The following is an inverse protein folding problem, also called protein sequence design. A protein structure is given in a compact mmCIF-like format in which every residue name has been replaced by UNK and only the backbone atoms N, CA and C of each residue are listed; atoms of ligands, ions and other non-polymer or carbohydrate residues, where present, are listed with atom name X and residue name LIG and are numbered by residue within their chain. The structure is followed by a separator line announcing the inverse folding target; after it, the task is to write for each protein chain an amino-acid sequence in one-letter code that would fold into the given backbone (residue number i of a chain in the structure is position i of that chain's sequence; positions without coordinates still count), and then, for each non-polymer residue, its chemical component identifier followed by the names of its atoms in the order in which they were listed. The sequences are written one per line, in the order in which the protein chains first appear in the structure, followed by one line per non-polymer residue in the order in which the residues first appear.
data_IF_489995156224
#
_entry.id   IF_489995156224
#
_cell.length_a   1.000
_cell.length_b   1.000
_cell.length_c   1.000
_cell.angle_alpha   90.00
_cell.angle_beta   90.00
_cell.angle_gamma   90.00
#
_symmetry.space_group_name_H-M   'P 1'
#
loop_
_entity.id
_entity.type
_entity.pdbx_description
1 polymer ?
#
# COMPACT_ATOMS: atom_id res chain seq x y z
N UNK A 1 -3.32 23.22 8.02
CA UNK A 1 -2.95 22.22 8.72
C UNK A 1 -1.51 21.37 9.54
N UNK A 2 -1.82 20.79 10.72
CA UNK A 2 -0.40 20.58 10.91
C UNK A 2 -0.67 19.14 11.01
N UNK A 3 -0.15 18.28 11.20
CA UNK A 3 0.18 16.83 11.20
C UNK A 3 1.62 16.01 12.04
N UNK A 4 1.62 14.65 12.45
CA UNK A 4 3.16 14.70 12.80
C UNK A 4 3.60 13.97 11.52
N UNK A 5 5.05 14.11 11.54
CA UNK A 5 6.13 13.95 10.09
C UNK A 5 6.72 12.59 10.85
N UNK A 6 6.53 11.70 10.50
CA UNK A 6 7.57 10.40 10.22
C UNK A 6 9.23 10.67 10.39
N UNK A 7 9.05 11.95 9.69
CA UNK A 7 10.54 12.09 9.45
C UNK A 7 11.59 12.75 9.98
N UNK A 8 10.97 13.65 10.55
CA UNK A 8 11.12 15.17 11.43
C UNK A 8 10.94 14.54 12.72
N UNK A 9 9.51 13.72 12.87
CA UNK A 9 9.41 13.23 13.98
C UNK A 9 8.65 14.34 15.11
N UNK A 10 8.51 15.26 14.26
CA UNK A 10 7.63 16.23 15.06
C UNK A 10 6.25 16.99 14.23
N UNK A 11 5.81 18.00 14.88
CA UNK A 11 4.74 18.03 14.40
C UNK A 11 5.01 19.13 13.61
N UNK A 12 4.43 19.24 12.29
CA UNK A 12 4.99 19.67 11.17
C UNK A 12 3.85 20.54 10.67
N UNK A 13 4.03 22.11 9.78
CA UNK A 13 2.77 22.29 9.14
C UNK A 13 2.80 21.31 7.60
N UNK A 14 1.75 21.10 7.08
CA UNK A 14 1.55 19.88 5.75
C UNK A 14 2.18 21.27 4.89
N UNK A 15 3.26 20.76 3.71
CA UNK A 15 4.00 21.93 2.72
C UNK A 15 3.29 20.67 1.33
N UNK A 16 2.89 21.13 0.97
CA UNK A 16 2.37 20.32 -0.91
C UNK A 16 3.70 20.82 -1.94
N UNK A 17 3.71 20.13 -2.57
CA UNK A 17 4.47 20.31 -3.65
C UNK A 17 3.97 21.46 -4.86
N UNK A 18 2.08 21.50 -5.14
CA UNK A 18 1.73 22.33 -5.66
C UNK A 18 0.63 23.21 -4.29
N UNK A 19 1.23 24.55 -4.80
CA UNK A 19 0.88 25.31 -3.58
C UNK A 19 -1.49 25.54 -3.46
N UNK A 20 -1.54 24.76 -4.59
CA UNK A 20 -3.23 24.81 -4.43
C UNK A 20 -3.87 23.51 -4.53
N UNK A 21 -3.02 22.35 -4.40
CA UNK A 21 -3.34 21.03 -4.38
C UNK A 21 -2.34 19.79 -3.84
N UNK A 22 -3.07 19.31 -3.12
CA UNK A 22 -3.07 18.46 -2.05
C UNK A 22 -2.65 16.80 -2.86
N UNK A 23 -1.77 16.62 -3.00
CA UNK A 23 -1.83 15.24 -3.23
C UNK A 23 -1.73 13.98 -2.31
N UNK A 24 -2.75 13.18 -1.92
CA UNK A 24 -2.49 11.96 -0.97
C UNK A 24 -2.61 10.80 -1.31
N UNK A 25 -1.40 9.92 -1.06
CA UNK A 25 -1.52 8.35 -1.36
C UNK A 25 -1.96 7.63 -0.02
N UNK A 26 -2.53 6.67 -0.43
CA UNK A 26 -2.98 6.15 1.22
C UNK A 26 -3.08 4.68 0.81
N UNK A 27 -2.16 3.54 1.72
CA UNK A 27 -2.79 2.12 1.30
C UNK A 27 -3.96 1.91 1.44
N UNK A 28 -4.48 0.79 0.27
CA UNK A 28 -5.27 0.50 0.43
C UNK A 28 -5.49 -1.00 0.95
N UNK A 29 -6.81 -1.61 0.67
CA UNK A 29 -6.92 -2.84 1.40
C UNK A 29 -6.49 -3.73 0.15
N UNK A 30 -6.17 -4.82 0.78
CA UNK A 30 -5.89 -6.31 0.16
C UNK A 30 -7.53 -7.03 0.24
N UNK A 31 -8.03 -7.07 -1.18
CA UNK A 31 -9.57 -7.47 -1.42
C UNK A 31 -9.23 -9.18 -1.42
N UNK A 32 -9.15 -9.92 0.00
CA UNK A 32 -9.30 -11.90 0.09
C UNK A 32 -10.53 -11.89 1.24
N UNK A 33 -10.70 -10.54 2.03
CA UNK A 33 -12.07 -10.81 3.42
C UNK A 33 -12.08 -9.19 3.69
N UNK A 34 -13.15 -9.23 4.29
CA UNK A 34 -13.70 -8.45 4.79
C UNK A 34 -12.67 -7.42 5.71
N UNK A 35 -11.98 -6.07 5.68
CA UNK A 35 -11.86 -4.95 6.16
C UNK A 35 -12.21 -5.27 7.49
N UNK A 36 -11.26 -5.09 8.31
CA UNK A 36 -11.75 -5.15 9.54
C UNK A 36 -11.52 -3.26 10.55
N UNK A 37 -11.61 -3.19 11.73
CA UNK A 37 -12.44 -1.89 12.19
C UNK A 37 -10.93 -0.91 12.68
N UNK A 38 -9.81 -1.96 12.03
CA UNK A 38 -8.37 -0.99 12.14
C UNK A 38 -8.11 -0.51 10.60
N UNK A 39 -8.28 -1.55 9.82
CA UNK A 39 -8.13 -0.68 8.42
C UNK A 39 -9.05 -0.06 8.03
N UNK A 40 -10.20 0.06 8.36
CA UNK A 40 -11.06 1.12 8.44
C UNK A 40 -10.44 2.57 9.20
N UNK A 41 -10.04 2.51 10.29
CA UNK A 41 -9.71 3.51 10.72
C UNK A 41 -8.33 4.33 10.20
N UNK A 42 -7.66 3.54 9.33
CA UNK A 42 -6.60 4.18 7.97
C UNK A 42 -7.19 4.84 7.26
N UNK A 43 -8.26 4.58 6.77
CA UNK A 43 -8.95 5.02 5.65
C UNK A 43 -10.19 6.11 6.19
N UNK A 44 -10.44 6.29 7.18
CA UNK A 44 -11.13 7.31 7.85
C UNK A 44 -10.25 9.04 8.37
N UNK A 45 -8.67 8.26 8.56
CA UNK A 45 -7.85 9.45 8.96
C UNK A 45 -7.43 9.85 7.93
N UNK A 46 -7.27 9.08 6.53
CA UNK A 46 -7.00 9.78 5.60
C UNK A 46 -8.11 10.85 4.61
N UNK A 47 -9.75 10.25 5.01
CA UNK A 47 -10.82 10.91 4.71
C UNK A 47 -10.58 12.24 5.59
N UNK A 48 -10.43 12.02 6.80
CA UNK A 48 -10.36 13.61 7.48
C UNK A 48 -8.96 14.28 7.32
N UNK A 49 -8.22 14.22 6.72
CA UNK A 49 -6.74 14.93 6.18
C UNK A 49 -7.38 15.56 5.12
N UNK A 50 -8.00 14.58 4.17
CA UNK A 50 -8.75 15.44 3.18
C UNK A 50 -9.71 16.25 3.18
N UNK A 51 -10.50 15.95 3.84
CA UNK A 51 -11.84 16.89 4.41
C UNK A 51 -11.36 18.32 4.91
N UNK A 52 -10.49 17.80 5.71
CA UNK A 52 -9.79 19.19 6.29
C UNK A 52 -8.92 20.05 5.40
N UNK A 53 -7.89 19.63 4.34
CA UNK A 53 -7.49 20.44 3.72
C UNK A 53 -8.46 21.10 2.93
N UNK A 54 -9.52 20.74 2.39
CA UNK A 54 -10.47 20.99 1.10
C UNK A 54 -11.65 21.94 2.34
N UNK A 55 -12.08 21.79 3.61
CA UNK A 55 -11.82 22.98 4.80
C UNK A 55 -11.33 24.39 4.57
N UNK A 56 -9.66 23.96 4.30
CA UNK A 56 -9.24 25.58 4.72
C UNK A 56 -8.84 25.13 3.22
N UNK A 57 -9.60 25.10 1.92
CA UNK A 57 -9.56 25.61 0.24
C UNK A 57 -8.69 25.67 -0.22
N UNK A 58 -7.93 23.76 0.10
CA UNK A 58 -7.29 22.96 -0.81
C UNK A 58 -8.15 22.18 -1.68
N UNK A 59 -7.52 22.03 -2.86
CA UNK A 59 -8.03 20.88 -3.72
C UNK A 59 -7.14 19.84 -3.35
N UNK A 60 -7.95 18.47 -3.08
CA UNK A 60 -7.00 17.47 -2.51
C UNK A 60 -7.17 16.54 -3.79
N UNK A 61 -6.57 15.74 -4.26
CA UNK A 61 -6.70 14.43 -4.80
C UNK A 61 -5.95 13.00 -3.86
N UNK A 62 -7.05 12.49 -3.79
CA UNK A 62 -6.98 11.34 -3.10
C UNK A 62 -6.23 9.70 -4.51
N UNK A 63 -5.09 9.08 -3.78
CA UNK A 63 -4.81 8.18 -4.84
C UNK A 63 -5.21 6.65 -3.63
N UNK A 64 -5.69 6.10 -3.25
CA UNK A 64 -5.92 4.56 -2.86
C UNK A 64 -6.03 3.21 -3.44
N UNK A 65 -4.40 2.25 -3.34
CA UNK A 65 -4.47 1.43 -4.42
C UNK A 65 -5.65 0.15 -3.74
N UNK A 66 -5.84 -0.89 -4.53
CA UNK A 66 -6.32 -2.18 -4.59
C UNK A 66 -5.24 -3.29 -4.54
N UNK A 67 -5.12 -3.77 -3.91
CA UNK A 67 -3.80 -4.98 -4.19
C UNK A 67 -5.24 -6.34 -4.30
N UNK A 68 -4.99 -6.93 -5.26
CA UNK A 68 -6.07 -7.38 -5.64
C UNK A 68 -5.10 -9.00 -6.52
N UNK A 69 -3.65 -9.03 -6.15
CA UNK A 69 -2.92 -9.87 -6.78
C UNK A 69 -1.71 -9.93 -5.45
N UNK A 70 -0.93 -11.07 -5.57
CA UNK A 70 0.45 -11.02 -4.90
C UNK A 70 0.48 -11.21 -3.34
N UNK A 71 -0.59 -12.13 -3.05
CA UNK A 71 -0.43 -11.74 -1.39
C UNK A 71 0.22 -13.12 -0.89
N UNK A 72 0.82 -12.43 -0.02
CA UNK A 72 1.52 -13.84 0.52
C UNK A 72 0.76 -14.02 2.01
N UNK A 73 0.74 -15.22 2.06
CA UNK A 73 -0.66 -16.18 3.10
C UNK A 73 0.12 -15.85 4.87
N UNK A 74 1.34 -15.61 5.02
CA UNK A 74 2.16 -15.73 6.45
C UNK A 74 1.93 -14.06 7.21
N UNK A 75 0.72 -13.54 7.71
CA UNK A 75 0.78 -12.68 8.93
C UNK A 75 1.41 -13.24 10.17
N UNK A 76 1.64 -14.47 10.07
CA UNK A 76 1.42 -15.20 11.53
C UNK A 76 2.72 -14.94 12.05
N UNK A 77 3.83 -15.19 11.06
CA UNK A 77 5.30 -15.81 11.58
C UNK A 77 5.31 -17.46 11.85
N UNK A 78 4.83 -17.94 11.20
CA UNK A 78 4.90 -19.65 12.10
C UNK A 78 5.42 -20.35 10.93
N UNK A 79 5.96 -19.98 10.18
CA UNK A 79 7.04 -20.83 9.28
C UNK A 79 6.61 -21.82 8.24
N UNK A 80 5.35 -21.52 8.02
CA UNK A 80 4.53 -22.80 6.61
C UNK A 80 4.62 -21.67 5.43
N UNK A 81 4.84 -23.06 4.19
CA UNK A 81 4.98 -22.60 3.14
C UNK A 81 3.64 -21.16 2.70
N UNK A 82 4.37 -20.11 2.36
CA UNK A 82 3.53 -19.04 2.43
C UNK A 82 2.17 -19.61 1.34
N UNK A 83 1.14 -20.61 1.55
CA UNK A 83 0.40 -20.67 0.45
C UNK A 83 -0.40 -18.74 -0.04
N UNK A 84 -0.67 -18.86 -0.91
CA UNK A 84 -1.27 -17.72 -1.73
C UNK A 84 -3.10 -17.19 -0.94
N UNK A 85 -3.70 -16.65 -0.14
CA UNK A 85 -4.33 -16.34 0.82
C UNK A 85 -5.73 -16.65 -0.03
N UNK A 86 -5.66 -16.27 -1.71
CA UNK A 86 -6.56 -16.21 -2.58
C UNK A 86 -6.51 -17.15 -3.16
N UNK A 87 -5.68 -17.75 -2.89
CA UNK A 87 -5.68 -19.61 -3.43
C UNK A 87 -6.67 -20.21 -2.52
N UNK A 88 -5.93 -19.89 -1.29
CA UNK A 88 -6.48 -20.81 -0.09
C UNK A 88 -7.60 -20.99 0.07
N UNK A 89 -8.88 -19.62 0.12
CA UNK A 89 -10.13 -18.70 -0.03
C UNK A 89 -10.91 -19.86 -1.27
N UNK A 90 -10.28 -19.60 -2.54
CA UNK A 90 -10.41 -19.79 -4.12
C UNK A 90 -10.59 -21.27 -3.83
N UNK A 91 -9.85 -22.20 -3.13
CA UNK A 91 -10.26 -23.68 -2.52
C UNK A 91 -11.68 -23.78 -2.29
N UNK A 92 -11.98 -23.05 -1.11
CA UNK A 92 -12.70 -23.01 0.09
C UNK A 92 -14.24 -22.65 -0.43
N UNK A 93 -14.14 -21.76 -1.64
CA UNK A 93 -15.89 -21.06 -2.17
C UNK A 93 -15.54 -21.93 -3.39
N UNK A 94 -14.89 -22.36 -4.07
CA UNK A 94 -15.07 -23.07 -5.63
C UNK A 94 -15.03 -21.77 -6.90
N UNK A 95 -14.69 -20.50 -6.49
CA UNK A 95 -14.62 -19.44 -6.93
C UNK A 95 -13.19 -18.75 -7.54
N UNK A 96 -12.72 -18.26 -8.20
CA UNK A 96 -11.88 -17.70 -8.89
C UNK A 96 -11.02 -16.54 -7.71
N UNK A 97 -9.62 -16.73 -8.34
CA UNK A 97 -9.28 -15.41 -6.98
C UNK A 97 -9.78 -13.87 -7.32
N UNK A 98 -9.73 -13.57 -8.73
CA UNK A 98 -10.47 -12.73 -9.27
C UNK A 98 -11.79 -12.84 -8.95
N UNK A 99 -12.94 -13.36 -8.87
CA UNK A 99 -13.91 -13.27 -8.27
C UNK A 99 -14.08 -13.00 -6.68
N UNK A 100 -13.31 -13.47 -6.48
CA UNK A 100 -13.08 -12.95 -4.75
C UNK A 100 -12.50 -11.78 -4.57
N UNK A 101 -11.56 -11.22 -5.13
CA UNK A 101 -10.83 -9.76 -5.40
C UNK A 101 -12.45 -8.82 -5.45
N UNK A 102 -13.21 -9.44 -6.56
CA UNK A 102 -14.12 -8.23 -6.95
C UNK A 102 -15.23 -8.23 -6.49
N UNK A 103 -15.46 -9.49 -5.62
CA UNK A 103 -16.49 -9.72 -4.20
C UNK A 103 -16.22 -8.58 -3.09
N UNK A 104 -14.69 -8.55 -2.82
CA UNK A 104 -14.59 -7.83 -1.87
C UNK A 104 -13.90 -6.49 -1.53
N UNK A 105 -13.84 -6.19 -2.94
CA UNK A 105 -13.25 -4.38 -3.55
C UNK A 105 -15.03 -3.92 -3.15
N UNK A 106 -16.11 -5.10 -3.74
CA UNK A 106 -17.11 -4.31 -3.42
C UNK A 106 -17.86 -3.66 -2.07
N UNK A 107 -17.58 -4.85 -1.52
CA UNK A 107 -17.53 -5.16 0.07
C UNK A 107 -16.85 -3.39 0.62
N UNK A 108 -15.53 -3.54 0.09
CA UNK A 108 -15.15 -2.44 0.91
C UNK A 108 -15.44 -1.24 0.72
N UNK A 109 -15.73 -0.70 -0.72
CA UNK A 109 -16.71 0.28 -0.97
C UNK A 109 -17.60 0.65 -0.22
N UNK A 110 -19.04 -0.63 -0.35
CA UNK A 110 -20.12 -0.21 0.82
C UNK A 110 -19.59 -0.03 2.16
N UNK A 111 -18.29 -0.55 3.08
CA UNK A 111 -18.22 -0.53 3.89
C UNK A 111 -17.31 1.17 4.41
N UNK A 112 -17.27 2.06 3.23
CA UNK A 112 -16.45 2.98 3.20
C UNK A 112 -17.32 4.25 3.47
N UNK A 113 -18.40 3.82 2.31
CA UNK A 113 -20.00 4.29 2.42
C UNK A 113 -20.60 4.57 3.25
N UNK A 114 -20.63 3.20 4.22
CA UNK A 114 -21.60 3.46 5.74
C UNK A 114 -20.96 4.10 6.79
N UNK A 115 -19.24 4.31 6.58
CA UNK A 115 -18.61 5.06 7.42
C UNK A 115 -18.81 6.45 6.88
N UNK A 116 -19.28 6.95 6.03
CA UNK A 116 -19.25 8.19 5.72
C UNK A 116 -18.01 8.60 5.15
N UNK A 117 -17.15 7.24 4.65
CA UNK A 117 -15.80 8.18 4.48
C UNK A 117 -16.00 8.49 2.69
N UNK A 118 -15.63 9.75 2.09
CA UNK A 118 -15.64 10.08 0.43
C UNK A 118 -14.70 9.17 -0.02
N UNK A 119 -15.15 8.32 -0.88
CA UNK A 119 -14.02 7.32 -1.93
C UNK A 119 -12.86 8.36 -2.34
N UNK A 120 -11.65 7.81 -2.65
CA UNK A 120 -10.64 8.05 -3.35
C UNK A 120 -10.78 8.62 -4.68
N UNK A 121 -10.36 9.41 -5.30
CA UNK A 121 -10.74 10.10 -6.69
C UNK A 121 -9.81 8.71 -7.86
N UNK A 122 -8.83 8.25 -7.19
CA UNK A 122 -8.45 6.92 -8.09
C UNK A 122 -7.92 5.48 -7.27
N UNK A 123 -8.26 4.37 -7.83
CA UNK A 123 -8.33 3.14 -7.36
C UNK A 123 -7.10 2.41 -8.11
N UNK A 124 -6.07 2.45 -8.14
CA UNK A 124 -4.95 1.52 -8.79
C UNK A 124 -5.16 0.31 -8.62
N UNK A 125 -5.33 -0.67 -9.28
CA UNK A 125 -5.22 -2.09 -8.91
C UNK A 125 -3.85 -2.75 -9.25
N UNK A 126 -3.65 -3.45 -8.33
CA UNK A 126 -2.21 -4.38 -8.74
C UNK A 126 -2.22 -5.00 -9.24
N UNK A 127 -3.18 -5.88 -10.23
CA UNK A 127 -3.18 -5.93 -11.43
C UNK A 127 -3.06 -5.66 -12.61
N UNK A 128 -3.70 -4.32 -12.56
CA UNK A 128 -3.60 -3.72 -13.86
C UNK A 128 -2.38 -2.65 -13.81
N UNK A 129 -1.50 -2.87 -12.74
CA UNK A 129 0.01 -2.16 -12.71
C UNK A 129 0.87 -3.11 -13.16
N UNK A 130 0.65 -4.47 -13.55
CA UNK A 130 2.00 -5.09 -13.80
C UNK A 130 2.92 -4.74 -14.78
N UNK A 131 2.79 -4.14 -16.02
CA UNK A 131 3.52 -3.71 -16.67
C UNK A 131 4.14 -2.51 -16.32
N UNK A 132 3.77 -1.32 -15.71
CA UNK A 132 4.34 -0.34 -14.73
C UNK A 132 5.49 -0.98 -13.90
N UNK A 133 4.97 -1.91 -12.85
CA UNK A 133 5.75 -2.61 -12.26
C UNK A 133 7.25 -3.15 -12.70
N UNK A 134 6.95 -3.96 -14.02
CA UNK A 134 7.96 -4.99 -14.65
C UNK A 134 9.05 -3.79 -15.06
N UNK A 135 8.89 -2.50 -15.62
CA UNK A 135 9.56 -1.04 -16.15
C UNK A 135 10.04 -0.71 -15.03
N UNK A 136 9.28 -0.32 -14.05
CA UNK A 136 10.03 0.12 -12.79
C UNK A 136 11.52 -0.75 -12.53
N UNK A 137 11.00 -2.62 -12.59
CA UNK A 137 12.20 -2.98 -11.62
C UNK A 137 13.22 -3.42 -13.03
N UNK A 138 12.78 -3.51 -14.37
CA UNK A 138 14.03 -3.60 -15.11
C UNK A 138 14.48 -2.54 -15.48
N UNK A 139 14.35 -0.69 -15.29
CA UNK A 139 15.17 0.44 -14.82
C UNK A 139 16.04 -0.14 -13.44
N UNK A 140 15.61 -0.42 -12.10
CA UNK A 140 16.45 -0.56 -11.45
C UNK A 140 17.51 -1.69 -11.01
N UNK A 141 17.25 -2.65 -11.88
CA UNK A 141 18.25 -3.68 -12.42
C UNK A 141 18.90 -2.96 -13.10
N UNK A 142 18.90 -2.17 -14.54
CA UNK A 142 19.67 -1.29 -15.26
C UNK A 142 20.56 -0.58 -14.35
N UNK A 143 20.04 0.06 -13.55
CA UNK A 143 20.95 1.03 -12.34
C UNK A 143 21.75 0.52 -11.71
N UNK A 144 21.81 -1.12 -11.13
CA UNK A 144 22.05 -1.46 -10.80
C UNK A 144 21.45 -1.61 -8.81
N UNK A 145 20.65 -0.99 -8.73
CA UNK A 145 20.09 -0.73 -7.36
C UNK A 145 19.14 -2.43 -7.12
N UNK A 146 18.86 -2.80 -7.77
CA UNK A 146 18.09 -4.43 -7.97
C UNK A 146 19.13 -5.78 -8.83
N UNK A 147 18.86 -6.49 -8.20
CA UNK A 147 19.68 -7.63 -8.89
C UNK A 147 18.43 -9.06 -8.60
N UNK A 148 18.93 -10.25 -9.80
CA UNK A 148 18.05 -11.57 -9.68
C UNK A 148 18.90 -12.17 -8.73
N UNK A 149 18.55 -12.98 -7.63
CA UNK A 149 18.60 -13.77 -6.50
C UNK A 149 18.66 -15.52 -7.53
N UNK A 150 19.30 -16.00 -6.64
CA UNK A 150 19.52 -17.29 -6.65
C UNK A 150 17.93 -18.17 -7.29
N UNK A 151 17.29 -17.90 -6.62
CA UNK A 151 15.64 -18.09 -6.59
C UNK A 151 14.57 -17.49 -7.60
N UNK A 152 15.59 -16.74 -8.68
CA UNK A 152 14.95 -15.91 -9.72
C UNK A 152 14.07 -14.86 -9.43
N UNK A 153 14.13 -14.49 -8.03
CA UNK A 153 13.62 -13.18 -7.46
C UNK A 153 14.38 -12.35 -7.22
N UNK A 154 13.98 -10.75 -7.77
CA UNK A 154 14.30 -9.59 -7.56
C UNK A 154 14.25 -9.28 -6.14
N UNK A 155 15.35 -8.64 -5.99
CA UNK A 155 15.83 -7.78 -5.13
C UNK A 155 15.88 -6.14 -4.98
N UNK A 156 15.96 -5.69 -4.32
CA UNK A 156 16.17 -4.13 -4.52
C UNK A 156 17.94 -4.73 -3.17
N UNK A 157 18.63 -3.77 -3.96
CA UNK A 157 20.01 -3.30 -3.01
C UNK A 157 19.66 -2.56 -2.16
N UNK A 158 19.62 -2.06 -0.98
CA UNK A 158 19.32 -1.32 0.32
C UNK A 158 20.41 -0.31 0.80
N UNK A 159 21.90 -1.08 -0.15
CA UNK A 159 22.86 -0.66 0.52
C UNK A 159 23.20 0.40 -0.69
N UNK A 160 22.43 0.18 -1.80
CA UNK A 160 22.71 1.46 -3.04
C UNK A 160 22.03 2.51 -3.11
N UNK A 161 21.38 2.91 -1.47
CA UNK A 161 20.40 3.36 -1.48
C UNK A 161 20.76 4.84 -0.48
N UNK A 162 21.73 5.52 -0.78
CA UNK A 162 22.35 6.15 1.11
C UNK A 162 21.61 6.89 2.18
N UNK A 163 20.16 6.75 1.48
CA UNK A 163 18.99 7.84 2.61
C UNK A 163 18.36 6.50 2.94
N UNK A 164 18.35 4.95 2.36
CA UNK A 164 17.79 4.08 2.96
C UNK A 164 17.34 4.12 4.45
N UNK A 165 16.11 3.41 5.07
CA UNK A 165 15.93 3.94 6.52
C UNK A 165 15.76 5.12 6.78
N UNK A 166 15.87 6.37 5.99
CA UNK A 166 15.66 7.89 6.48
C UNK A 166 14.03 7.92 7.27
N UNK A 167 13.62 8.07 6.19
CA UNK A 167 12.00 8.32 6.90
C UNK A 167 11.64 7.23 8.01
N UNK A 168 12.27 5.88 7.95
CA UNK A 168 11.15 5.24 9.09
C UNK A 168 12.42 5.51 10.62
N UNK A 169 13.68 5.61 10.08
CA UNK A 169 14.86 5.88 11.09
C UNK A 169 15.21 4.08 11.64
N UNK A 170 15.07 3.66 10.08
CA UNK A 170 15.47 2.21 10.82
C UNK A 170 16.79 1.62 10.28
N UNK A 171 17.82 1.30 11.21
CA UNK A 171 19.51 0.97 10.30
C UNK A 171 19.60 -0.07 9.47
N UNK A 172 20.39 -0.21 8.54
CA UNK A 172 20.08 -1.23 7.65
C UNK A 172 21.44 -2.36 8.72
N UNK A 173 22.02 -2.05 9.78
CA UNK A 173 22.29 -2.90 10.25
C UNK A 173 21.85 -3.60 11.11
N UNK A 174 20.61 -3.01 11.33
CA UNK A 174 19.72 -3.47 13.12
C UNK A 174 18.45 -4.09 11.57
N UNK A 175 18.43 -4.26 10.73
CA UNK A 175 17.22 -4.91 9.77
C UNK A 175 17.62 -6.13 9.92
N UNK A 176 16.58 -7.07 10.07
CA UNK A 176 16.11 -8.77 10.34
C UNK A 176 16.03 -8.83 8.68
N UNK A 177 17.07 -10.08 8.32
CA UNK A 177 16.58 -10.47 6.39
C UNK A 177 15.35 -10.76 6.73
N UNK A 178 14.56 -10.70 5.69
CA UNK A 178 13.14 -10.55 5.64
C UNK A 178 12.74 -12.04 5.30
N UNK A 179 11.84 -13.01 5.67
CA UNK A 179 11.35 -14.02 5.51
C UNK A 179 10.89 -14.01 4.22
N UNK A 180 11.02 -15.49 3.60
CA UNK A 180 10.62 -15.29 2.40
C UNK A 180 8.92 -15.80 2.54
#
# INVERSE_FOLDING_TARGET
MRLYNTMTREIDLVETSHPEVARIYACGPTVYRDAHVGNMRTFLVTDLISRTLRYEGMKTIVVQNITDVGHMADDTGLGTVAADKMLAESEKTGRTALEIARYFEKVFHQDLARLNIYPADYYPKASESIESMVNLITTLIDSGNAYVGSDNSVYFSAESFPSYGALSGNRLDELRPGHK
#
